data_IF_817072908847
#
_entry.id   IF_817072908847
#
_cell.length_a   1.000
_cell.length_b   1.000
_cell.length_c   1.000
_cell.angle_alpha   90.00
_cell.angle_beta   90.00
_cell.angle_gamma   90.00
#
_symmetry.space_group_name_H-M   'P 1'
#
loop_
_entity.id
_entity.type
_entity.pdbx_description
1 polymer ?
#
# COMPACT_ATOMS: atom_id res chain seq x y z
N UNK A 1 1.49 -5.98 47.38
CA UNK A 1 1.27 -4.75 47.65
C UNK A 1 2.51 -4.50 46.88
N UNK A 2 2.30 -3.63 45.86
CA UNK A 2 3.43 -2.99 45.19
C UNK A 2 4.40 -2.03 46.01
N UNK A 3 5.18 -1.74 46.73
CA UNK A 3 5.84 -0.93 47.95
C UNK A 3 6.46 0.19 46.78
N UNK A 4 5.78 1.50 47.15
CA UNK A 4 6.05 2.93 45.71
C UNK A 4 6.98 3.36 47.26
N UNK A 5 8.17 3.78 46.72
CA UNK A 5 9.56 4.45 47.23
C UNK A 5 8.93 6.09 46.76
N UNK A 6 9.42 6.77 47.76
CA UNK A 6 8.98 8.28 47.63
C UNK A 6 10.38 9.25 47.49
N UNK A 7 10.27 9.66 46.28
CA UNK A 7 11.37 10.57 46.27
C UNK A 7 10.96 12.15 45.39
N UNK A 8 12.08 12.88 46.26
CA UNK A 8 11.90 14.32 46.23
C UNK A 8 12.80 15.06 44.96
N UNK A 9 12.41 15.81 43.61
CA UNK A 9 13.56 15.85 43.10
C UNK A 9 12.75 17.39 42.72
N UNK A 10 13.39 18.14 41.92
CA UNK A 10 13.39 19.88 41.30
C UNK A 10 13.16 19.79 40.16
N UNK A 11 11.80 20.32 39.39
CA UNK A 11 11.75 20.50 38.34
C UNK A 11 12.01 22.17 38.24
N UNK A 12 12.31 22.06 36.33
CA UNK A 12 11.99 23.16 35.86
C UNK A 12 10.60 23.89 35.81
N UNK A 13 10.17 24.75 36.54
CA UNK A 13 9.46 25.25 35.93
C UNK A 13 7.85 25.69 35.14
N UNK A 14 8.58 25.38 33.98
CA UNK A 14 7.92 25.08 32.77
C UNK A 14 7.58 23.58 32.05
N UNK A 15 8.74 22.64 32.81
CA UNK A 15 8.36 21.22 32.74
C UNK A 15 7.18 21.23 33.55
N UNK A 16 6.97 21.70 34.89
CA UNK A 16 6.26 20.93 36.18
C UNK A 16 4.49 21.69 35.29
N UNK A 17 4.77 22.72 34.87
CA UNK A 17 3.34 23.11 33.88
C UNK A 17 3.26 22.21 32.64
N UNK A 18 3.72 21.64 31.59
CA UNK A 18 4.07 20.48 30.94
C UNK A 18 3.44 19.31 31.32
N UNK A 19 3.61 18.98 32.67
CA UNK A 19 3.13 17.53 33.24
C UNK A 19 1.95 18.01 33.94
N UNK A 20 1.96 19.19 34.64
CA UNK A 20 0.41 19.55 35.00
C UNK A 20 -0.55 19.66 33.64
N UNK A 21 -0.22 19.74 32.70
CA UNK A 21 -1.37 19.94 31.26
C UNK A 21 -1.99 18.94 31.11
N UNK A 22 -0.66 18.12 30.60
CA UNK A 22 -0.59 16.18 30.70
C UNK A 22 -1.77 15.62 31.31
N UNK A 23 -1.55 15.71 32.66
CA UNK A 23 -2.14 15.17 33.46
C UNK A 23 -3.33 15.06 33.55
N UNK A 24 -3.49 16.55 32.98
CA UNK A 24 -5.56 17.12 33.05
C UNK A 24 -5.83 16.26 31.49
N UNK A 25 -5.34 16.66 30.50
CA UNK A 25 -5.35 15.82 29.10
C UNK A 25 -5.81 14.22 29.13
N UNK A 26 -4.36 13.91 29.30
CA UNK A 26 -4.75 12.11 30.06
C UNK A 26 -5.55 11.51 30.76
N UNK A 27 -6.35 12.76 31.70
CA UNK A 27 -6.58 12.18 33.13
C UNK A 27 -5.53 10.95 34.15
N UNK A 28 -4.48 11.40 34.13
CA UNK A 28 -3.87 10.42 34.53
C UNK A 28 -2.84 11.25 35.95
N UNK A 29 -2.04 10.38 36.99
CA UNK A 29 -1.77 11.67 38.13
C UNK A 29 -0.48 11.78 37.34
N UNK A 30 0.34 13.27 37.88
CA UNK A 30 1.33 13.45 37.46
C UNK A 30 2.79 12.58 37.96
N UNK A 31 2.50 11.97 39.53
CA UNK A 31 3.38 11.20 39.49
C UNK A 31 3.18 9.67 38.56
N UNK A 32 1.69 9.28 38.01
CA UNK A 32 1.76 7.93 37.34
C UNK A 32 2.53 8.47 35.72
N UNK A 33 2.79 9.48 35.11
CA UNK A 33 3.05 10.24 34.24
C UNK A 33 4.82 10.40 34.12
N UNK A 34 5.24 10.68 35.45
CA UNK A 34 7.01 10.89 35.16
C UNK A 34 7.19 9.49 35.74
N UNK A 35 6.53 8.29 36.36
CA UNK A 35 7.02 7.23 36.67
C UNK A 35 6.81 6.52 34.90
N UNK A 36 5.93 6.39 34.34
CA UNK A 36 5.53 5.66 33.12
C UNK A 36 7.13 6.70 31.95
N UNK A 37 7.20 8.02 31.88
CA UNK A 37 8.50 8.66 31.06
C UNK A 37 9.66 7.99 32.03
N UNK A 38 10.19 7.90 32.99
CA UNK A 38 11.30 7.47 33.56
C UNK A 38 11.81 6.14 33.44
N UNK A 39 10.43 4.93 33.75
CA UNK A 39 10.47 3.79 32.99
C UNK A 39 10.97 3.66 31.48
N UNK A 40 9.97 4.49 30.86
CA UNK A 40 9.94 4.14 29.35
C UNK A 40 11.81 4.95 28.88
N UNK A 41 12.15 5.68 29.42
CA UNK A 41 13.71 6.54 29.29
C UNK A 41 14.74 5.71 29.62
N UNK A 42 14.65 4.81 31.04
CA UNK A 42 15.46 3.59 31.43
C UNK A 42 15.36 2.50 30.68
N UNK A 43 13.86 2.30 30.10
CA UNK A 43 14.49 0.67 29.77
C UNK A 43 15.21 0.60 27.85
N UNK A 44 15.74 2.08 27.60
CA UNK A 44 16.11 2.06 26.24
C UNK A 44 15.95 1.72 25.11
N UNK A 45 14.74 0.22 25.17
CA UNK A 45 13.91 -0.50 24.06
C UNK A 45 13.06 0.36 23.62
N UNK A 46 12.44 1.75 23.76
CA UNK A 46 11.62 2.60 22.92
C UNK A 46 12.08 2.97 21.98
N UNK A 47 12.39 3.89 21.95
CA UNK A 47 12.97 4.26 20.61
C UNK A 47 13.68 3.48 19.47
N UNK A 48 14.42 2.47 20.21
CA UNK A 48 14.98 1.62 19.02
C UNK A 48 14.22 0.80 18.73
N UNK A 49 12.90 0.41 19.29
CA UNK A 49 12.15 -0.68 18.85
C UNK A 49 10.69 0.57 17.77
N UNK A 50 10.92 1.30 17.68
CA UNK A 50 10.17 2.37 17.01
C UNK A 50 10.64 2.26 15.79
N UNK A 51 12.15 3.01 15.82
CA UNK A 51 12.85 3.17 14.75
C UNK A 51 13.13 1.48 13.84
N UNK A 52 13.23 0.18 14.15
CA UNK A 52 13.55 -0.57 13.68
C UNK A 52 12.31 -1.62 13.47
N UNK A 53 10.91 -0.89 13.73
CA UNK A 53 9.33 -0.84 13.16
C UNK A 53 8.79 -0.08 12.10
N UNK A 54 9.76 1.16 12.40
CA UNK A 54 9.63 2.01 11.01
C UNK A 54 10.70 1.95 9.42
N UNK A 55 11.64 1.07 10.40
CA UNK A 55 12.28 0.51 9.02
C UNK A 55 11.54 -0.44 8.11
N UNK A 56 11.58 -1.33 8.81
CA UNK A 56 10.16 -3.01 8.41
C UNK A 56 9.30 -1.98 8.24
N UNK A 57 8.47 -1.30 8.21
CA UNK A 57 7.55 -0.64 7.72
C UNK A 57 7.78 0.08 6.13
N UNK A 58 9.01 0.90 6.01
CA UNK A 58 9.59 1.39 4.93
C UNK A 58 10.02 -0.08 3.69
N UNK A 59 10.91 -0.52 4.30
CA UNK A 59 11.02 -1.90 3.38
C UNK A 59 9.57 -2.83 2.91
N UNK A 60 8.57 -2.96 3.65
CA UNK A 60 7.38 -3.01 3.01
C UNK A 60 6.84 -2.27 2.03
N UNK A 61 7.10 -1.03 1.83
CA UNK A 61 6.60 -0.10 1.12
C UNK A 61 7.41 0.36 0.11
N UNK A 62 8.83 0.02 0.19
CA UNK A 62 9.99 -0.65 -1.08
C UNK A 62 8.94 -2.07 -2.20
N UNK A 63 9.24 -3.02 -1.50
CA UNK A 63 8.81 -4.17 -1.56
C UNK A 63 7.40 -3.85 -2.75
N UNK A 64 6.44 -2.71 -2.03
CA UNK A 64 5.09 -2.15 -3.02
C UNK A 64 5.01 -1.85 -3.92
N UNK A 65 6.51 -0.76 -4.05
CA UNK A 65 6.58 -0.18 -4.73
C UNK A 65 7.39 -0.93 -6.19
N UNK A 66 8.08 -1.57 -5.93
CA UNK A 66 9.11 -2.20 -6.54
C UNK A 66 7.78 -3.12 -7.61
N UNK A 67 6.71 -4.05 -6.72
CA UNK A 67 6.00 -4.97 -7.48
C UNK A 67 5.07 -4.09 -8.56
N UNK A 68 4.78 -2.69 -7.98
CA UNK A 68 4.04 -1.74 -8.69
C UNK A 68 4.79 -1.15 -10.18
N UNK A 69 6.06 -1.63 -9.88
CA UNK A 69 6.91 -0.95 -10.82
C UNK A 69 7.01 -1.84 -11.64
N UNK A 70 6.94 -3.40 -11.62
CA UNK A 70 7.02 -4.15 -12.60
C UNK A 70 5.11 -4.55 -12.97
N UNK A 71 4.55 -4.37 -12.53
CA UNK A 71 3.03 -4.93 -12.78
C UNK A 71 3.05 -2.97 -14.12
N UNK A 72 3.46 -2.23 -14.02
CA UNK A 72 3.41 -1.12 -14.68
C UNK A 72 4.27 -1.50 -15.96
N UNK A 73 4.88 -2.25 -15.81
CA UNK A 73 5.87 -3.16 -17.23
C UNK A 73 4.97 -3.50 -17.94
N UNK A 74 4.38 -4.57 -17.32
CA UNK A 74 3.83 -5.23 -18.22
C UNK A 74 2.29 -4.93 -18.62
N UNK A 75 1.84 -4.19 -18.10
CA UNK A 75 0.95 -2.98 -18.53
C UNK A 75 1.37 -2.10 -20.03
N UNK A 76 2.62 -1.82 -19.88
CA UNK A 76 2.96 -1.08 -21.00
C UNK A 76 3.56 -2.13 -22.22
N UNK A 77 4.25 -3.21 -21.93
CA UNK A 77 4.31 -3.98 -22.80
C UNK A 77 2.94 -4.53 -23.73
N UNK A 78 1.75 -4.93 -22.63
CA UNK A 78 0.54 -5.62 -23.51
C UNK A 78 -0.05 -4.48 -23.92
N UNK A 79 0.14 -2.79 -23.56
CA UNK A 79 -0.96 -1.65 -24.45
C UNK A 79 0.50 -1.75 -25.93
N UNK A 80 2.18 -1.57 -25.26
CA UNK A 80 2.68 -1.76 -26.95
C UNK A 80 2.11 -3.19 -27.97
N UNK A 81 2.24 -4.52 -27.47
CA UNK A 81 1.96 -5.15 -27.82
C UNK A 81 0.36 -5.24 -28.31
N UNK A 82 -0.97 -4.43 -28.00
CA UNK A 82 -1.72 -4.67 -28.42
C UNK A 82 -2.18 -3.11 -29.85
N UNK A 83 -1.03 -2.32 -29.61
CA UNK A 83 -1.17 -0.94 -30.63
C UNK A 83 -0.88 -1.45 -31.74
N UNK A 84 0.54 -2.52 -32.03
CA UNK A 84 0.96 -3.13 -32.64
C UNK A 84 0.18 -3.72 -33.31
N UNK A 85 -0.43 -5.10 -32.46
CA UNK A 85 -1.75 -6.28 -33.27
C UNK A 85 -3.00 -5.01 -34.06
N UNK A 86 -3.40 -3.57 -33.61
CA UNK A 86 -4.05 -2.70 -34.13
C UNK A 86 -4.00 -2.42 -34.98
N UNK A 87 -2.54 -1.60 -35.30
CA UNK A 87 -2.08 -0.85 -36.74
C UNK A 87 -1.59 -2.15 -37.58
N UNK A 88 -1.73 -3.37 -37.09
CA UNK A 88 -0.85 -4.45 -38.20
C UNK A 88 -2.50 -5.21 -38.97
N UNK A 89 -3.54 -5.59 -38.00
CA UNK A 89 -4.98 -5.78 -38.55
C UNK A 89 -5.73 -4.80 -39.08
N UNK A 90 -6.06 -3.80 -38.91
CA UNK A 90 -6.84 -2.98 -38.55
C UNK A 90 -7.02 -2.59 -40.41
N UNK A 91 -8.03 -2.92 -40.94
CA UNK A 91 -7.86 -2.63 -42.31
C UNK A 91 -8.23 -1.18 -42.71
N UNK A 92 -7.43 -0.79 -43.78
CA UNK A 92 -7.60 0.52 -44.26
C UNK A 92 -9.19 1.02 -44.79
N UNK A 93 -9.83 2.29 -43.82
CA UNK A 93 -11.14 2.54 -44.35
C UNK A 93 -11.40 3.20 -45.56
N UNK A 94 -12.00 2.94 -46.36
CA UNK A 94 -12.20 4.39 -47.82
C UNK A 94 -12.62 5.47 -47.15
N UNK A 95 -12.46 6.27 -47.95
CA UNK A 95 -12.32 7.95 -47.37
C UNK A 95 -14.36 8.20 -46.98
N UNK A 96 -15.56 7.61 -47.57
CA UNK A 96 -16.50 8.07 -47.07
C UNK A 96 -16.87 7.48 -45.92
N UNK A 97 -16.43 6.00 -45.48
CA UNK A 97 -16.61 5.46 -44.50
C UNK A 97 -15.91 5.70 -43.71
N UNK A 98 -14.92 6.78 -43.45
CA UNK A 98 -14.20 7.30 -41.90
C UNK A 98 -14.82 8.12 -40.98
N UNK A 99 -15.75 9.15 -41.13
CA UNK A 99 -16.70 10.14 -40.44
C UNK A 99 -17.64 9.04 -39.60
N UNK A 100 -18.20 7.78 -40.82
CA UNK A 100 -19.23 6.66 -39.71
C UNK A 100 -18.27 6.01 -38.62
N UNK A 101 -17.27 5.61 -38.92
CA UNK A 101 -16.43 4.97 -38.56
C UNK A 101 -15.93 5.30 -37.05
N UNK A 102 -15.49 6.77 -37.20
CA UNK A 102 -15.18 7.51 -36.02
C UNK A 102 -16.33 7.95 -35.37
N UNK A 103 -17.66 8.27 -35.30
CA UNK A 103 -18.36 8.21 -34.77
C UNK A 103 -18.81 7.08 -33.85
N UNK A 104 -18.69 6.27 -34.60
CA UNK A 104 -18.84 4.69 -34.29
C UNK A 104 -17.57 4.18 -32.94
N UNK A 105 -16.54 4.42 -33.66
CA UNK A 105 -15.36 4.21 -32.51
C UNK A 105 -15.57 5.16 -30.75
N UNK A 106 -16.58 6.55 -31.02
CA UNK A 106 -16.65 7.64 -29.63
C UNK A 106 -17.74 6.88 -29.01
N UNK A 107 -18.94 6.53 -29.52
CA UNK A 107 -19.95 6.08 -29.09
C UNK A 107 -19.64 4.39 -28.30
N UNK A 108 -18.50 3.53 -28.80
CA UNK A 108 -18.17 2.17 -28.52
C UNK A 108 -16.95 2.91 -27.36
N UNK A 109 -16.46 3.76 -27.35
CA UNK A 109 -15.27 4.13 -26.01
C UNK A 109 -16.36 4.65 -25.14
N UNK A 110 -17.34 5.41 -25.44
CA UNK A 110 -17.85 6.20 -24.32
C UNK A 110 -18.85 5.00 -23.29
N UNK A 111 -19.43 3.84 -24.20
CA UNK A 111 -20.05 3.01 -23.72
C UNK A 111 -18.89 1.92 -22.94
N UNK A 112 -17.68 1.79 -23.01
CA UNK A 112 -16.58 1.23 -22.32
C UNK A 112 -16.06 2.08 -21.24
N UNK A 113 -16.36 3.14 -21.58
CA UNK A 113 -15.77 4.10 -20.27
C UNK A 113 -17.43 4.45 -18.72
N UNK A 114 -17.72 4.09 -19.14
CA UNK A 114 -19.75 3.62 -18.95
C UNK A 114 -19.22 2.01 -18.11
N UNK A 115 -18.80 1.27 -18.76
CA UNK A 115 -18.67 -0.32 -18.24
C UNK A 115 -17.60 -0.19 -17.15
N UNK A 116 -16.17 0.22 -17.49
CA UNK A 116 -15.32 0.42 -16.69
C UNK A 116 -15.18 1.10 -15.14
N UNK A 117 -16.08 2.32 -15.91
CA UNK A 117 -16.61 2.87 -14.22
C UNK A 117 -17.47 2.37 -13.25
N UNK A 118 -18.44 1.60 -13.84
CA UNK A 118 -19.35 0.48 -13.02
C UNK A 118 -18.62 -0.33 -12.24
N UNK A 119 -17.54 -0.86 -13.20
CA UNK A 119 -16.81 -1.85 -12.48
C UNK A 119 -16.03 -1.42 -11.32
N UNK A 120 -14.92 -0.34 -11.75
CA UNK A 120 -13.96 0.29 -11.21
C UNK A 120 -15.11 1.17 -9.61
N UNK A 121 -16.70 1.19 -9.80
CA UNK A 121 -17.34 1.26 -8.16
C UNK A 121 -17.57 0.49 -7.73
N UNK A 122 -17.88 -0.62 -8.57
CA UNK A 122 -17.86 -2.09 -8.15
C UNK A 122 -16.82 -3.04 -6.61
N UNK A 123 -15.62 -2.25 -6.86
CA UNK A 123 -14.41 -2.67 -6.48
C UNK A 123 -13.74 -3.79 -6.73
N UNK A 124 -13.94 -4.22 -7.74
CA UNK A 124 -13.72 -5.50 -8.74
C UNK A 124 -12.24 -5.22 -8.83
N UNK A 125 -11.37 -5.74 -8.45
CA UNK A 125 -10.27 -5.29 -8.94
C UNK A 125 -9.53 -7.17 -9.43
N UNK A 126 -10.13 -6.84 -11.21
CA UNK A 126 -9.72 -7.91 -12.10
C UNK A 126 -7.92 -7.75 -12.35
N UNK A 127 -7.08 -6.57 -11.85
CA UNK A 127 -5.64 -7.04 -11.77
C UNK A 127 -5.24 -8.36 -10.18
N UNK A 128 -5.94 -7.94 -9.39
CA UNK A 128 -5.82 -8.65 -7.88
C UNK A 128 -5.99 -10.03 -8.31
N UNK A 129 -7.45 -10.57 -9.11
CA UNK A 129 -7.30 -11.77 -9.59
C UNK A 129 -6.54 -12.71 -10.52
N UNK A 130 -5.98 -11.50 -11.31
CA UNK A 130 -4.82 -11.66 -12.52
C UNK A 130 -3.44 -12.28 -11.67
N UNK A 131 -3.17 -11.30 -10.84
CA UNK A 131 -1.85 -11.73 -10.09
C UNK A 131 -2.02 -12.80 -8.84
N UNK A 132 -3.21 -13.57 -8.48
CA UNK A 132 -3.25 -14.30 -7.49
C UNK A 132 -3.46 -15.69 -8.39
N UNK A 133 -3.84 -15.55 -10.01
CA UNK A 133 -3.64 -16.68 -10.84
C UNK A 133 -2.53 -17.10 -11.28
N UNK A 134 -2.20 -15.83 -11.32
CA UNK A 134 -0.61 -16.28 -12.27
C UNK A 134 0.61 -16.79 -10.98
N UNK A 135 0.37 -16.10 -9.67
CA UNK A 135 0.91 -16.66 -8.64
C UNK A 135 0.68 -18.09 -8.46
N UNK A 136 -0.37 -18.19 -8.60
CA UNK A 136 -1.18 -20.30 -8.31
C UNK A 136 -0.08 -21.02 -9.70
N UNK A 137 -0.11 -20.21 -10.26
CA UNK A 137 0.05 -21.06 -11.96
C UNK A 137 1.54 -20.97 -11.72
N UNK A 138 2.22 -20.43 -11.04
CA UNK A 138 3.87 -20.79 -10.89
C UNK A 138 4.22 -21.44 -9.86
N UNK A 139 3.31 -21.37 -8.61
CA UNK A 139 3.41 -22.21 -7.42
C UNK A 139 3.08 -23.76 -8.29
N UNK A 140 2.03 -23.92 -8.94
CA UNK A 140 1.98 -25.38 -9.29
C UNK A 140 3.00 -25.75 -10.62
N UNK A 141 3.76 -24.81 -11.31
CA UNK A 141 4.45 -24.85 -12.43
C UNK A 141 5.87 -25.75 -11.27
N UNK A 142 6.40 -24.68 -9.75
CA UNK A 142 7.09 -25.34 -9.73
C UNK A 142 6.96 -26.68 -8.60
N UNK A 143 5.87 -26.50 -8.27
CA UNK A 143 5.57 -28.42 -7.38
C UNK A 143 5.64 -29.61 -8.50
N UNK A 144 5.27 -29.06 -9.60
CA UNK A 144 5.09 -30.30 -10.87
C UNK A 144 6.82 -30.52 -11.28
N UNK A 145 7.88 -29.57 -10.87
CA UNK A 145 9.27 -29.71 -11.41
C UNK A 145 9.92 -30.76 -10.20
N UNK A 146 9.13 -30.58 -8.86
CA UNK A 146 10.03 -30.79 -7.56
C UNK A 146 9.38 -32.51 -7.41
N UNK A 147 8.36 -32.38 -8.03
CA UNK A 147 7.28 -34.17 -8.03
C UNK A 147 8.07 -35.06 -9.02
N UNK A 148 9.05 -34.29 -10.56
CA UNK A 148 9.68 -35.09 -11.34
C UNK A 148 11.01 -35.14 -10.69
N UNK A 149 11.57 -34.70 -10.05
CA UNK A 149 13.10 -34.53 -9.17
C UNK A 149 13.19 -35.97 -8.33
N UNK A 150 12.28 -36.67 -7.89
CA UNK A 150 12.01 -37.87 -6.74
C UNK A 150 12.05 -39.01 -7.42
#
# INVERSE_FOLDING_TARGET
MTTRTRMNVYFDPELLKQVEALSLRRKMSKSAIVEAAVASFLSGDSAEQLEAAMSRRLDKLGRLIDALDEDLAIVGETLSLFIRFWLTFTPPLPDSARESARAKGAERFEGFMQSLGRRLATGDRFLKELSRDIALSEQIATDFEENDRE
#
